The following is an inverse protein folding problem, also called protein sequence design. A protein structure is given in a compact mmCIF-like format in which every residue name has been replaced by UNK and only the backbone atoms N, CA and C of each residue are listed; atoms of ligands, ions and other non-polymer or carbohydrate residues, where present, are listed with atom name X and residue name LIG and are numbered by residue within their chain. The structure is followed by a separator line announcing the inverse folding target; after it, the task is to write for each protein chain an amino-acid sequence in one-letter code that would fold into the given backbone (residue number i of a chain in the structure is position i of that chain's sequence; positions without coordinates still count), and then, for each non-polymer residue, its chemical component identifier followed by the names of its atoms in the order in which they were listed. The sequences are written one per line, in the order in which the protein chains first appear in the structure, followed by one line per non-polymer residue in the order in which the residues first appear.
data_IF_521456982189
#
_entry.id   IF_521456982189
#
_cell.length_a   1.000
_cell.length_b   1.000
_cell.length_c   1.000
_cell.angle_alpha   90.00
_cell.angle_beta   90.00
_cell.angle_gamma   90.00
#
_symmetry.space_group_name_H-M   'P 1'
#
loop_
_entity.id
_entity.type
_entity.pdbx_description
1 polymer ?
#
# COMPACT_ATOMS: atom_id res chain seq x y z
N UNK A 1 -2.81 -8.11 -8.96
CA UNK A 1 -2.23 -7.23 -7.93
C UNK A 1 -2.64 -5.65 -8.25
N UNK A 2 -3.19 -4.65 -6.98
CA UNK A 2 -3.89 -3.65 -7.25
C UNK A 2 -2.84 -2.30 -6.60
N UNK A 3 -2.54 -1.27 -6.87
CA UNK A 3 -2.02 -0.38 -6.50
C UNK A 3 -2.83 0.86 -5.73
N UNK A 4 -2.57 0.87 -4.99
CA UNK A 4 -3.34 2.16 -4.21
C UNK A 4 -2.16 3.78 -3.81
N UNK A 5 -3.19 4.56 -3.82
CA UNK A 5 -2.82 5.80 -3.03
C UNK A 5 -1.89 7.09 -4.90
N UNK A 6 -2.68 6.38 -5.67
CA UNK A 6 -2.01 6.98 -7.14
C UNK A 6 -1.04 6.63 -8.21
N UNK A 7 -0.75 6.63 -8.74
CA UNK A 7 0.54 6.87 -10.15
C UNK A 7 1.61 7.63 -9.64
N UNK A 8 1.78 8.57 -8.60
CA UNK A 8 3.00 9.27 -8.56
C UNK A 8 3.60 9.00 -7.11
N UNK A 9 4.44 8.92 -6.94
CA UNK A 9 5.24 8.79 -5.79
C UNK A 9 5.95 10.14 -5.35
N UNK A 10 6.43 10.00 -3.85
CA UNK A 10 7.27 11.00 -3.07
C UNK A 10 9.00 10.99 -3.61
N UNK A 11 9.06 9.42 -3.62
CA UNK A 11 10.86 8.85 -3.76
C UNK A 11 10.51 8.76 -5.37
N UNK A 12 11.85 8.65 -5.83
CA UNK A 12 12.34 8.69 -7.29
C UNK A 12 13.38 7.37 -7.15
N UNK A 13 12.94 5.88 -6.74
CA UNK A 13 13.91 4.75 -6.55
C UNK A 13 14.16 4.20 -8.68
N UNK A 14 15.40 4.79 -8.74
CA UNK A 14 16.33 4.65 -9.79
C UNK A 14 15.47 3.63 -10.84
N UNK A 15 15.24 2.37 -10.04
CA UNK A 15 14.60 0.99 -10.72
C UNK A 15 13.08 1.16 -11.32
N UNK A 16 12.59 2.14 -10.67
CA UNK A 16 11.06 2.26 -10.54
C UNK A 16 10.28 2.82 -11.16
N UNK A 17 9.41 2.71 -12.28
CA UNK A 17 8.51 3.11 -13.45
C UNK A 17 7.61 4.14 -12.86
N UNK A 18 7.37 4.61 -11.61
CA UNK A 18 6.42 5.31 -11.14
C UNK A 18 6.93 6.91 -11.18
N UNK A 19 5.74 7.97 -11.30
CA UNK A 19 6.05 9.18 -11.63
C UNK A 19 6.78 9.21 -10.29
N UNK A 20 7.50 10.52 -10.38
CA UNK A 20 7.96 11.20 -9.03
C UNK A 20 7.56 12.76 -9.07
N UNK A 21 6.81 12.97 -7.89
CA UNK A 21 6.37 14.28 -7.70
C UNK A 21 6.68 14.80 -5.76
N UNK A 22 7.58 15.53 -5.79
CA UNK A 22 6.77 15.96 -4.35
C UNK A 22 6.06 16.23 -3.53
N UNK A 23 4.61 16.84 -4.37
CA UNK A 23 3.62 17.15 -4.44
C UNK A 23 2.56 16.61 -5.25
N UNK A 24 2.42 15.02 -4.62
CA UNK A 24 1.27 14.54 -5.22
C UNK A 24 -0.04 14.47 -5.18
N UNK A 25 -0.92 14.02 -5.85
CA UNK A 25 -2.50 14.70 -5.68
C UNK A 25 -2.37 14.18 -4.01
N UNK A 26 -4.08 14.90 -3.46
CA UNK A 26 -4.61 14.41 -2.46
C UNK A 26 -4.90 12.55 -2.31
N UNK A 27 -5.23 11.88 -1.68
CA UNK A 27 -5.38 10.76 -1.44
C UNK A 27 -7.10 10.48 -1.54
N UNK A 28 -7.70 10.46 -2.63
CA UNK A 28 -9.26 9.84 -2.38
C UNK A 28 -9.98 8.79 -1.01
N UNK A 29 -10.26 9.91 -0.65
CA UNK A 29 -11.09 8.86 0.64
C UNK A 29 -11.72 8.27 0.69
N UNK A 30 -12.57 7.97 -0.79
CA UNK A 30 -12.96 6.60 -0.87
C UNK A 30 -12.31 5.61 -1.92
N UNK A 31 -11.33 5.56 -2.20
CA UNK A 31 -10.46 4.44 -2.96
C UNK A 31 -10.35 3.52 -2.33
N UNK A 32 -10.39 3.00 -1.02
CA UNK A 32 -10.49 2.03 -0.26
C UNK A 32 -12.24 1.08 -0.60
N UNK A 33 -12.74 1.65 -0.09
CA UNK A 33 -14.00 1.51 -0.43
C UNK A 33 -14.22 0.90 -1.98
N UNK A 34 -13.53 1.91 -3.05
CA UNK A 34 -14.03 1.42 -4.34
C UNK A 34 -13.48 0.44 -4.92
N UNK A 35 -11.92 0.48 -4.32
CA UNK A 35 -10.89 -0.23 -4.33
C UNK A 35 -11.40 -1.75 -3.98
N UNK A 36 -12.22 -2.09 -2.92
CA UNK A 36 -12.56 -3.21 -1.91
C UNK A 36 -13.78 -3.55 -2.59
N UNK A 37 -14.75 -2.54 -3.67
CA UNK A 37 -15.81 -3.54 -4.29
C UNK A 37 -15.38 -3.64 -5.62
N UNK A 38 -14.30 -3.20 -6.20
CA UNK A 38 -13.58 -3.50 -7.34
C UNK A 38 -13.03 -4.98 -7.06
N UNK A 39 -12.26 -5.60 -6.13
CA UNK A 39 -11.62 -6.57 -5.63
C UNK A 39 -12.64 -7.96 -5.53
N UNK A 40 -13.79 -7.16 -5.35
CA UNK A 40 -14.94 -8.12 -4.58
C UNK A 40 -15.94 -8.87 -5.89
N UNK A 41 -15.92 -7.77 -7.33
CA UNK A 41 -15.84 -8.82 -8.27
C UNK A 41 -15.32 -9.37 -9.20
N UNK A 42 -13.99 -9.62 -8.42
CA UNK A 42 -13.20 -10.33 -9.25
C UNK A 42 -12.92 -11.74 -9.15
N UNK A 43 -12.84 -12.44 -9.75
CA UNK A 43 -12.91 -14.17 -9.42
C UNK A 43 -11.35 -14.06 -8.84
N UNK A 44 -10.83 -13.99 -7.94
CA UNK A 44 -8.99 -14.39 -7.37
C UNK A 44 -9.55 -14.01 -5.71
N UNK A 45 -8.79 -15.40 -5.35
CA UNK A 45 -8.71 -15.70 -3.99
C UNK A 45 -7.62 -15.44 -3.51
N UNK A 46 -6.75 -14.61 -3.83
CA UNK A 46 -5.43 -14.01 -3.49
C UNK A 46 -5.25 -12.12 -4.51
N UNK A 47 -5.09 -11.73 -3.31
CA UNK A 47 -5.02 -9.82 -3.66
C UNK A 47 -3.31 -9.70 -3.27
N UNK A 48 -2.35 -9.08 -4.02
CA UNK A 48 -1.42 -8.11 -3.17
C UNK A 48 -1.74 -6.61 -3.02
N UNK A 49 -1.93 -5.78 -2.52
CA UNK A 49 -2.17 -4.65 -2.18
C UNK A 49 -0.31 -3.97 -2.20
N UNK A 50 -0.65 -2.97 -2.93
CA UNK A 50 0.57 -2.29 -2.86
C UNK A 50 0.66 -0.45 -3.30
N UNK A 51 1.40 0.33 -2.49
CA UNK A 51 1.39 2.12 -2.63
C UNK A 51 2.63 2.16 -3.55
N UNK A 52 2.43 3.37 -3.69
CA UNK A 52 3.39 4.34 -3.98
C UNK A 52 3.81 5.12 -2.59
N UNK A 53 5.35 5.70 -2.06
CA UNK A 53 5.29 6.51 -1.18
C UNK A 53 4.72 7.88 -1.17
N UNK A 54 4.39 7.87 0.16
CA UNK A 54 3.41 9.20 0.70
C UNK A 54 4.47 9.49 1.88
N UNK A 55 5.13 10.40 1.68
CA UNK A 55 6.34 10.93 2.68
C UNK A 55 5.26 12.38 2.76
N UNK A 56 4.41 12.67 2.29
CA UNK A 56 3.55 13.91 2.48
C UNK A 56 2.45 13.79 3.46
N UNK A 57 2.22 12.67 3.69
CA UNK A 57 1.34 12.24 5.16
C UNK A 57 1.96 11.97 6.04
N UNK A 58 1.60 12.23 7.22
CA UNK A 58 2.27 11.90 8.71
C UNK A 58 2.71 10.32 9.03
N UNK A 59 1.32 9.64 8.31
CA UNK A 59 1.50 8.56 9.10
C UNK A 59 1.83 7.23 7.70
N UNK A 60 2.50 7.99 6.47
CA UNK A 60 3.19 7.74 5.19
C UNK A 60 2.24 6.79 4.43
N UNK A 61 0.61 7.20 4.82
CA UNK A 61 -0.71 6.08 3.87
C UNK A 61 -0.96 5.08 4.74
N UNK A 62 -0.41 4.55 6.01
CA UNK A 62 -0.96 3.52 6.69
C UNK A 62 -1.99 3.39 6.87
N UNK A 63 -2.88 4.26 7.53
CA UNK A 63 -4.17 4.42 7.70
C UNK A 63 -4.95 3.92 6.48
N UNK A 64 -4.57 4.61 5.03
CA UNK A 64 -5.43 4.32 3.99
C UNK A 64 -5.06 2.64 3.70
N UNK A 65 -4.35 2.16 3.55
CA UNK A 65 -3.51 0.29 3.61
C UNK A 65 -4.48 -0.17 4.33
N UNK A 66 -4.54 0.38 5.90
CA UNK A 66 -5.16 -0.54 6.87
C UNK A 66 -7.02 -0.72 6.71
N UNK A 67 -7.00 0.65 6.11
CA UNK A 67 -8.87 0.81 5.50
C UNK A 67 -8.90 -0.15 4.34
N UNK A 68 -8.21 -0.05 2.98
CA UNK A 68 -8.33 -0.96 2.32
C UNK A 68 -8.31 -2.53 2.32
N UNK A 69 -7.19 -2.80 3.54
CA UNK A 69 -6.98 -4.02 4.05
C UNK A 69 -8.81 -4.49 4.54
N UNK A 70 -9.27 -3.43 5.22
CA UNK A 70 -10.55 -4.14 6.28
C UNK A 70 -11.37 -4.29 5.08
N UNK A 71 -11.68 -3.09 4.29
CA UNK A 71 -12.56 -3.14 3.68
C UNK A 71 -12.98 -4.19 2.68
N UNK A 72 -11.63 -4.81 2.17
CA UNK A 72 -11.26 -5.65 1.65
C UNK A 72 -12.21 -6.99 1.86
N UNK A 73 -11.84 -7.19 3.34
CA UNK A 73 -11.67 -8.24 3.99
C UNK A 73 -13.45 -8.69 4.44
N UNK A 74 -14.21 -7.36 4.40
CA UNK A 74 -15.53 -7.17 4.54
C UNK A 74 -16.55 -7.63 4.17
N UNK A 75 -15.80 -6.91 2.53
CA UNK A 75 -16.56 -7.83 1.75
C UNK A 75 -16.52 -9.17 0.74
N UNK A 76 -15.07 -9.95 0.62
CA UNK A 76 -15.04 -11.25 0.52
C UNK A 76 -14.16 -11.60 1.95
N UNK A 77 -14.48 -12.22 2.77
CA UNK A 77 -13.81 -12.77 4.05
C UNK A 77 -12.42 -13.81 3.49
N UNK A 78 -13.26 -14.72 2.94
CA UNK A 78 -12.00 -15.51 2.38
C UNK A 78 -11.37 -15.15 1.67
N UNK A 79 -10.70 -14.07 0.73
CA UNK A 79 -9.98 -13.37 -0.08
C UNK A 79 -8.59 -13.55 1.26
N UNK A 80 -7.81 -14.02 0.44
CA UNK A 80 -6.04 -13.92 1.08
C UNK A 80 -5.78 -12.39 0.92
N UNK A 81 -5.04 -11.67 1.68
CA UNK A 81 -4.72 -10.59 1.08
C UNK A 81 -2.60 -10.17 2.02
N UNK A 82 -1.88 -9.86 0.87
CA UNK A 82 -0.80 -9.97 1.07
C UNK A 82 -0.20 -7.91 1.01
N UNK A 83 -0.17 -7.58 1.64
CA UNK A 83 0.15 -6.23 1.87
C UNK A 83 2.25 -5.87 1.11
N UNK A 84 2.56 -4.97 0.28
CA UNK A 84 3.81 -4.97 0.07
C UNK A 84 3.53 -2.99 0.19
N UNK A 85 4.50 -2.99 1.01
CA UNK A 85 4.28 -1.89 1.78
C UNK A 85 5.64 -1.08 1.91
N UNK A 86 5.41 0.58 1.64
CA UNK A 86 6.62 0.86 2.26
C UNK A 86 7.62 0.94 3.53
N UNK A 87 8.88 1.67 3.24
CA UNK A 87 9.20 1.47 4.55
C UNK A 87 8.69 2.86 6.06
N UNK A 88 8.16 3.21 5.59
CA UNK A 88 7.01 3.92 6.53
C UNK A 88 7.80 5.08 7.21
N UNK A 89 9.28 4.85 6.72
CA UNK A 89 10.52 5.71 7.06
C UNK A 89 11.41 5.37 8.70
N UNK A 90 10.61 3.84 8.68
CA UNK A 90 10.94 3.32 10.09
C UNK A 90 9.69 3.57 11.14
N UNK A 91 8.56 4.54 10.53
CA UNK A 91 7.58 4.65 12.07
C UNK A 91 7.09 3.36 12.52
N UNK A 92 7.08 3.20 13.27
CA UNK A 92 6.74 1.74 14.13
C UNK A 92 5.26 1.70 14.26
N UNK A 93 4.54 2.88 14.83
CA UNK A 93 2.71 3.34 14.34
C UNK A 93 2.55 3.06 13.23
N UNK A 94 3.40 3.64 12.25
CA UNK A 94 2.64 2.90 10.76
C UNK A 94 2.51 1.34 10.26
N UNK A 95 3.82 1.03 10.88
CA UNK A 95 3.56 -0.54 10.48
C UNK A 95 3.16 -1.18 11.05
N UNK A 96 2.47 -0.96 12.51
CA UNK A 96 1.67 -1.44 13.67
C UNK A 96 -0.29 -1.30 13.00
N UNK A 97 0.17 0.01 12.22
CA UNK A 97 -1.15 -0.01 11.73
C UNK A 97 -2.13 -0.77 10.44
N UNK A 98 -1.14 -0.99 10.01
CA UNK A 98 -1.18 -2.32 8.64
C UNK A 98 -1.08 -3.38 9.29
N UNK A 99 -0.51 -3.77 10.03
CA UNK A 99 -0.61 -5.38 10.59
C UNK A 99 -1.18 -5.29 11.55
N UNK A 100 -2.48 -4.61 11.82
CA UNK A 100 -3.29 -5.26 12.93
C UNK A 100 -4.80 -4.75 12.12
N UNK A 101 -4.48 -4.57 10.57
CA UNK A 101 -5.42 -4.65 9.87
C UNK A 101 -5.59 -6.26 9.15
N UNK A 102 -4.46 -6.87 9.86
CA UNK A 102 -4.52 -8.00 9.23
C UNK A 102 -4.43 -8.82 8.12
N UNK A 103 -3.62 -7.93 7.14
CA UNK A 103 -3.09 -9.15 5.77
C UNK A 103 -2.61 -10.12 6.69
N UNK A 104 -2.55 -11.54 5.60
CA UNK A 104 -2.21 -12.53 5.56
C UNK A 104 -0.71 -13.43 5.15
N UNK A 105 -0.45 -11.70 4.13
CA UNK A 105 1.26 -11.53 4.12
C UNK A 105 1.62 -10.06 4.01
N UNK A 106 2.41 -9.68 5.08
CA UNK A 106 3.37 -8.37 5.08
C UNK A 106 4.76 -8.82 4.42
N UNK A 107 4.76 -7.91 3.29
CA UNK A 107 6.04 -7.79 2.49
C UNK A 107 6.51 -5.98 2.70
N UNK A 108 7.95 -6.20 2.92
CA UNK A 108 8.56 -4.93 2.65
C UNK A 108 9.50 -5.53 1.54
N UNK A 109 10.12 -4.92 -0.11
CA UNK A 109 11.67 -4.95 -0.49
C UNK A 109 12.57 -4.24 -0.45
N UNK A 110 13.79 -4.90 0.30
CA UNK A 110 14.87 -4.06 0.02
C UNK A 110 15.49 -4.09 -1.19
N UNK A 111 15.11 -4.84 -2.01
CA UNK A 111 15.33 -4.26 -3.44
C UNK A 111 16.83 -4.81 -4.03
N UNK A 112 18.00 -4.29 -3.48
CA UNK A 112 18.87 -4.57 -3.68
C UNK A 112 20.35 -4.63 -2.21
N UNK A 113 21.39 -5.44 -2.65
CA UNK A 113 22.16 -5.02 -1.33
C UNK A 113 22.48 -3.79 -1.39
N UNK A 114 23.38 -3.84 0.08
CA UNK A 114 23.92 -2.63 0.84
C UNK A 114 24.79 -1.78 -0.25
N UNK A 115 25.40 -2.24 -0.61
CA UNK A 115 26.37 -1.17 -1.30
C UNK A 115 25.70 -0.34 -3.20
N UNK A 116 24.69 -0.55 -3.30
CA UNK A 116 23.57 -0.36 -4.41
C UNK A 116 22.46 0.19 -4.15
N UNK A 117 22.37 0.36 -2.41
CA UNK A 117 21.40 1.22 -2.31
C UNK A 117 22.21 2.57 -1.88
N UNK A 118 21.28 3.70 -2.12
CA UNK A 118 22.04 4.79 -2.26
C UNK A 118 20.76 6.08 -2.05
#
# INVERSE_FOLDING_TARGET
MTKIMGDTCTRGCRFCSVKTSSNPPPLDPDEPVNTAEAISKWDVDYIVITSVDRDDLGDGGARHIAKTIRQIKARKPSIIVECLVPDFQGCTDSIHTVVRASPEVYAHNIETVESLQR
#
